data_IF_878247458353
#
_entry.id   IF_878247458353
#
_cell.length_a   1.000
_cell.length_b   1.000
_cell.length_c   1.000
_cell.angle_alpha   90.00
_cell.angle_beta   90.00
_cell.angle_gamma   90.00
#
_symmetry.space_group_name_H-M   'P 1'
#
loop_
_entity.id
_entity.type
_entity.pdbx_description
1 polymer ?
#
# COMPACT_ATOMS: atom_id res chain seq x y z
N UNK A 1 -19.20 -22.42 -8.27
CA UNK A 1 -18.19 -21.21 -7.90
C UNK A 1 -18.95 -20.56 -6.23
N UNK A 2 -18.62 -21.01 -5.12
CA UNK A 2 -18.88 -20.63 -4.00
C UNK A 2 -18.68 -18.83 -3.75
N UNK A 3 -19.52 -18.46 -2.82
CA UNK A 3 -19.16 -16.46 -2.77
C UNK A 3 -17.88 -16.19 -2.40
N UNK A 4 -17.49 -16.75 -1.45
CA UNK A 4 -15.73 -16.98 -0.67
C UNK A 4 -15.06 -16.97 -2.21
N UNK A 5 -14.94 -17.96 -2.84
CA UNK A 5 -14.04 -18.10 -4.01
C UNK A 5 -14.23 -17.07 -4.97
N UNK A 6 -15.21 -17.05 -5.41
CA UNK A 6 -15.45 -15.74 -6.13
C UNK A 6 -14.59 -14.30 -5.42
N UNK A 7 -15.32 -14.02 -4.52
CA UNK A 7 -14.31 -12.65 -3.86
C UNK A 7 -13.24 -12.70 -3.31
N UNK A 8 -12.22 -13.78 -3.30
CA UNK A 8 -10.90 -14.55 -3.57
C UNK A 8 -10.61 -13.98 -4.23
N UNK A 9 -10.77 -14.93 -5.20
CA UNK A 9 -10.10 -14.84 -6.95
C UNK A 9 -10.29 -13.41 -7.44
N UNK A 10 -11.28 -12.26 -6.91
CA UNK A 10 -11.14 -10.95 -7.07
C UNK A 10 -10.36 -10.52 -6.49
N UNK A 11 -9.91 -10.25 -5.44
CA UNK A 11 -8.82 -9.51 -4.84
C UNK A 11 -7.90 -10.61 -5.24
N UNK A 12 -7.87 -11.22 -5.72
CA UNK A 12 -5.92 -11.54 -6.82
C UNK A 12 -5.89 -10.89 -8.20
N UNK A 13 -7.38 -11.17 -8.91
CA UNK A 13 -7.32 -10.45 -10.49
C UNK A 13 -6.91 -8.99 -9.93
N UNK A 14 -8.02 -8.57 -9.53
CA UNK A 14 -7.78 -7.16 -9.77
C UNK A 14 -6.38 -5.80 -9.08
N UNK A 15 -5.54 -6.18 -8.29
CA UNK A 15 -4.29 -6.13 -8.46
C UNK A 15 -3.67 -6.45 -9.46
N UNK A 16 -3.79 -8.09 -10.15
CA UNK A 16 -2.78 -8.67 -10.36
C UNK A 16 -3.02 -7.94 -12.05
N UNK A 17 -4.32 -7.80 -12.40
CA UNK A 17 -4.53 -6.60 -13.95
C UNK A 17 -4.13 -5.07 -13.69
N UNK A 18 -4.10 -4.76 -12.43
CA UNK A 18 -3.57 -3.29 -12.15
C UNK A 18 -2.15 -3.24 -12.20
N UNK A 19 -1.41 -4.32 -11.94
CA UNK A 19 0.09 -3.95 -12.07
C UNK A 19 0.30 -4.25 -13.35
N UNK A 20 -0.19 -5.59 -14.38
CA UNK A 20 -0.04 -5.51 -15.68
C UNK A 20 -0.23 -4.37 -16.48
N UNK A 21 -1.54 -3.05 -16.12
CA UNK A 21 -1.72 -2.12 -17.22
C UNK A 21 -0.67 -1.36 -16.56
N UNK A 22 -0.21 -1.01 -15.25
CA UNK A 22 0.61 -0.05 -14.86
C UNK A 22 1.68 -0.17 -15.45
N UNK A 23 2.05 -1.48 -15.84
CA UNK A 23 3.64 -1.65 -16.17
C UNK A 23 3.35 -1.55 -18.02
N UNK A 24 2.36 -1.65 -18.43
CA UNK A 24 1.98 -1.81 -19.95
C UNK A 24 2.18 -0.28 -20.24
N UNK A 25 1.64 0.79 -19.52
CA UNK A 25 1.43 1.75 -19.59
C UNK A 25 2.25 2.82 -19.36
N UNK A 26 3.79 2.24 -18.47
CA UNK A 26 4.90 2.89 -18.00
C UNK A 26 5.57 2.61 -19.74
N UNK A 27 5.08 1.57 -20.30
CA UNK A 27 6.62 0.86 -21.28
C UNK A 27 5.68 2.30 -22.51
N UNK A 28 4.42 2.10 -22.07
CA UNK A 28 3.86 3.05 -23.48
C UNK A 28 4.35 4.61 -23.15
N UNK A 29 4.44 4.91 -22.21
CA UNK A 29 5.39 6.14 -21.83
C UNK A 29 6.68 6.61 -21.87
N UNK A 30 7.40 5.39 -21.91
CA UNK A 30 9.13 5.34 -21.86
C UNK A 30 9.24 5.33 -20.34
N UNK A 31 8.96 5.22 -19.85
CA UNK A 31 8.98 5.32 -18.52
C UNK A 31 10.27 4.31 -17.85
N UNK A 32 11.34 5.45 -17.25
CA UNK A 32 12.37 4.39 -16.86
C UNK A 32 11.94 3.52 -15.29
N UNK A 33 11.85 2.30 -15.71
CA UNK A 33 11.47 1.65 -14.13
C UNK A 33 12.24 1.37 -13.17
N UNK A 34 13.46 2.24 -13.27
CA UNK A 34 14.61 2.23 -11.96
C UNK A 34 14.08 3.96 -11.70
N UNK A 35 14.18 4.53 -12.56
CA UNK A 35 14.17 6.16 -11.99
C UNK A 35 12.63 6.99 -12.28
N UNK A 36 12.15 6.31 -12.86
CA UNK A 36 10.84 7.08 -13.27
C UNK A 36 9.66 6.52 -11.74
N UNK A 37 9.62 5.32 -12.12
CA UNK A 37 9.16 4.10 -11.15
C UNK A 37 9.57 4.05 -9.71
N UNK A 38 10.87 4.31 -9.26
CA UNK A 38 11.92 3.83 -8.91
C UNK A 38 12.01 2.52 -8.10
N UNK A 39 11.98 1.70 -8.91
CA UNK A 39 12.43 -0.01 -9.16
C UNK A 39 14.17 0.14 -8.76
N UNK A 40 14.10 0.39 -7.72
CA UNK A 40 15.62 0.59 -6.96
C UNK A 40 15.36 0.43 -5.40
N UNK A 41 16.67 -0.51 -4.97
CA UNK A 41 16.75 -0.76 -3.46
C UNK A 41 17.57 0.76 -2.86
N UNK A 42 17.05 0.81 -1.89
CA UNK A 42 17.34 2.02 -0.80
C UNK A 42 18.86 1.67 -0.45
N UNK A 43 19.32 2.61 0.15
CA UNK A 43 20.43 1.88 1.06
C UNK A 43 20.10 1.54 2.49
N UNK A 44 20.82 0.49 3.12
CA UNK A 44 20.57 0.17 4.22
C UNK A 44 19.99 0.97 5.21
N UNK A 45 20.81 1.92 5.90
CA UNK A 45 20.59 3.27 6.21
C UNK A 45 19.26 3.73 6.09
N UNK A 46 18.83 3.80 5.30
CA UNK A 46 17.86 4.26 4.90
C UNK A 46 16.68 3.33 4.75
N UNK A 47 17.05 1.90 4.90
CA UNK A 47 15.87 0.95 4.93
C UNK A 47 15.56 1.03 6.75
N UNK A 48 16.49 1.17 7.38
CA UNK A 48 16.52 0.76 8.48
C UNK A 48 15.95 1.87 9.30
N UNK A 49 16.21 3.06 9.03
CA UNK A 49 16.18 4.51 9.59
C UNK A 49 14.35 4.57 9.37
N UNK A 50 13.56 4.22 8.24
CA UNK A 50 12.55 4.55 7.53
C UNK A 50 11.55 3.28 8.14
N UNK A 51 12.28 1.75 8.33
CA UNK A 51 11.54 1.03 8.66
C UNK A 51 11.57 1.03 10.34
N UNK A 52 12.32 1.48 11.25
CA UNK A 52 11.63 2.19 12.44
C UNK A 52 10.63 2.91 12.64
N UNK A 53 10.89 4.19 11.75
CA UNK A 53 9.78 4.93 11.88
C UNK A 53 8.75 4.47 11.66
N UNK A 54 8.31 3.82 10.88
CA UNK A 54 7.03 2.67 9.99
C UNK A 54 6.74 1.79 11.38
N UNK A 55 7.59 1.65 11.82
CA UNK A 55 7.36 0.96 13.34
C UNK A 55 6.30 1.76 14.67
N UNK A 56 7.20 2.58 14.87
CA UNK A 56 7.15 3.75 15.58
C UNK A 56 5.58 4.19 15.07
N UNK A 57 5.29 4.44 13.99
CA UNK A 57 4.17 5.06 13.17
C UNK A 57 2.82 4.18 13.44
N UNK A 58 2.89 3.04 13.17
CA UNK A 58 2.26 1.66 13.60
C UNK A 58 1.85 1.79 14.71
N UNK A 59 2.86 1.81 15.31
CA UNK A 59 2.21 1.61 17.18
C UNK A 59 1.67 2.58 17.99
N UNK A 60 1.82 4.02 17.19
CA UNK A 60 0.87 5.01 17.65
C UNK A 60 -0.30 4.67 16.92
N UNK A 61 -0.97 4.87 15.86
CA UNK A 61 -1.98 3.86 15.06
C UNK A 61 -2.50 3.27 15.64
N UNK A 62 -2.07 2.20 16.35
CA UNK A 62 -2.75 0.96 17.42
C UNK A 62 -2.89 1.83 18.43
N UNK A 63 -2.65 2.49 18.61
CA UNK A 63 -2.55 3.13 20.50
C UNK A 63 -3.94 3.80 20.03
N UNK A 64 -3.72 4.87 19.02
CA UNK A 64 -5.03 5.94 18.84
C UNK A 64 -6.33 5.38 18.53
N UNK A 65 -6.01 3.93 17.35
CA UNK A 65 -7.53 3.42 16.98
C UNK A 65 -7.81 2.95 18.19
N UNK A 66 -7.11 2.34 19.34
CA UNK A 66 -7.86 1.59 20.26
C UNK A 66 -8.35 2.84 21.64
N UNK A 67 -7.78 3.87 21.59
CA UNK A 67 -8.57 5.36 22.46
C UNK A 67 -9.44 5.49 21.59
N UNK A 68 -9.74 5.64 20.57
CA UNK A 68 -11.18 5.64 19.87
C UNK A 68 -11.68 4.85 19.63
N UNK A 69 -11.57 3.94 19.80
CA UNK A 69 -12.74 2.70 20.01
C UNK A 69 -13.69 2.04 18.62
N UNK A 70 -12.20 2.37 17.71
CA UNK A 70 -12.80 1.59 16.75
C UNK A 70 -12.18 0.19 16.63
N UNK A 71 -13.48 -0.81 15.91
CA UNK A 71 -13.09 -1.85 16.13
C UNK A 71 -12.14 -2.85 15.29
N UNK A 72 -11.91 -3.72 16.16
CA UNK A 72 -10.72 -4.93 15.85
C UNK A 72 -11.44 -5.58 14.20
N UNK A 73 -10.38 -5.49 13.66
CA UNK A 73 -10.21 -6.59 11.94
C UNK A 73 -11.38 -7.75 12.35
N UNK A 74 -12.44 -8.13 11.71
CA UNK A 74 -13.08 -9.35 11.52
C UNK A 74 -11.56 -10.55 11.54
N UNK A 75 -12.40 -11.52 12.38
CA UNK A 75 -11.44 -13.08 12.09
C UNK A 75 -12.83 -13.51 11.35
N UNK A 76 -11.24 -14.00 10.40
CA UNK A 76 -11.76 -15.04 9.62
C UNK A 76 -12.75 -16.33 9.71
N UNK A 77 -11.90 -17.04 10.80
CA UNK A 77 -12.07 -17.95 11.57
C UNK A 77 -12.75 -19.37 10.90
N UNK A 78 -13.65 -20.09 10.68
CA UNK A 78 -14.59 -21.39 9.69
C UNK A 78 -14.96 -20.58 8.53
N UNK A 79 -15.02 -19.45 8.38
CA UNK A 79 -15.50 -18.91 7.09
C UNK A 79 -14.97 -18.96 5.67
N UNK A 80 -13.65 -19.48 6.06
CA UNK A 80 -12.82 -19.77 4.86
C UNK A 80 -11.73 -20.71 5.47
N UNK A 81 -11.75 -21.77 4.18
CA UNK A 81 -10.62 -22.68 4.41
C UNK A 81 -9.44 -22.64 4.58
N UNK A 82 -8.60 -23.34 4.75
CA UNK A 82 -6.81 -23.03 4.78
C UNK A 82 -6.41 -22.77 3.35
N UNK A 83 -6.27 -23.55 2.49
CA UNK A 83 -6.45 -22.81 1.33
C UNK A 83 -6.79 -21.26 0.51
N UNK A 84 -7.96 -21.12 1.26
CA UNK A 84 -8.92 -19.56 0.77
C UNK A 84 -7.91 -18.83 1.68
N UNK A 85 -7.79 -19.04 2.91
CA UNK A 85 -6.82 -17.95 3.65
C UNK A 85 -5.34 -17.71 3.46
N UNK A 86 -5.12 -18.75 2.58
CA UNK A 86 -3.63 -18.68 2.42
C UNK A 86 -3.50 -17.75 0.71
N UNK A 87 -4.42 -17.78 0.04
CA UNK A 87 -4.39 -17.10 -1.45
C UNK A 87 -4.96 -15.55 -0.68
N UNK A 88 -5.81 -15.00 -0.10
CA UNK A 88 -6.00 -14.02 0.67
C UNK A 88 -5.27 -13.68 1.64
N UNK A 89 -4.59 -13.91 2.05
CA UNK A 89 -2.75 -13.55 3.19
C UNK A 89 -1.81 -12.67 1.86
N UNK A 90 -1.84 -13.91 0.66
CA UNK A 90 -0.76 -13.24 -0.34
C UNK A 90 -1.09 -12.12 -1.31
N UNK A 91 -2.90 -12.26 -1.43
CA UNK A 91 -3.51 -10.73 -1.94
C UNK A 91 -2.74 -9.55 -1.12
N UNK A 92 -3.22 -10.11 0.17
CA UNK A 92 -3.37 -8.52 0.70
C UNK A 92 -1.99 -8.18 1.11
N UNK A 93 -0.57 -9.04 1.69
CA UNK A 93 0.33 -9.19 2.31
C UNK A 93 0.95 -8.57 0.60
N UNK A 94 0.91 -9.18 -0.51
CA UNK A 94 1.92 -8.99 -1.85
C UNK A 94 1.52 -8.38 -2.92
N UNK A 95 0.33 -8.87 -3.69
CA UNK A 95 -0.35 -8.16 -4.54
C UNK A 95 -1.21 -6.72 -4.06
N UNK A 96 -1.85 -6.63 -3.06
CA UNK A 96 -2.11 -5.32 -2.77
C UNK A 96 -1.14 -4.44 -2.86
N UNK A 97 0.16 -4.10 -1.85
CA UNK A 97 0.95 -3.73 -1.82
C UNK A 97 1.80 -2.97 -3.16
N UNK A 98 1.90 -4.31 -4.18
CA UNK A 98 2.75 -4.37 -5.03
C UNK A 98 2.09 -3.07 -5.92
N UNK A 99 0.50 -3.25 -6.55
CA UNK A 99 -0.10 -2.97 -6.98
C UNK A 99 -0.53 -1.15 -6.96
N UNK A 100 -0.77 -1.14 -5.47
CA UNK A 100 -0.86 0.23 -4.93
C UNK A 100 0.16 0.96 -5.08
N UNK A 101 1.60 0.71 -4.44
CA UNK A 101 2.88 1.31 -4.56
C UNK A 101 3.28 1.54 -5.79
N UNK A 102 3.26 0.63 -7.04
CA UNK A 102 3.19 0.97 -8.17
C UNK A 102 3.15 2.22 -8.79
N UNK A 103 1.23 2.03 -8.44
CA UNK A 103 0.35 3.36 -9.09
C UNK A 103 0.60 4.63 -8.95
N UNK A 104 1.04 4.44 -7.05
CA UNK A 104 0.77 6.11 -6.30
C UNK A 104 2.28 6.30 -6.53
N UNK A 105 3.53 5.66 -5.62
CA UNK A 105 4.87 5.95 -5.48
C UNK A 105 5.53 5.59 -6.52
N UNK A 106 5.46 4.84 -7.38
CA UNK A 106 5.45 4.55 -8.67
C UNK A 106 5.04 5.93 -9.68
N UNK A 107 4.36 5.09 -10.42
CA UNK A 107 3.38 6.27 -11.48
C UNK A 107 3.06 7.99 -11.21
N UNK A 108 2.32 8.04 -10.49
CA UNK A 108 1.66 9.28 -9.81
C UNK A 108 2.29 9.65 -9.42
N UNK A 109 3.24 9.27 -8.37
CA UNK A 109 4.07 10.56 -7.87
C UNK A 109 5.09 11.17 -8.89
N UNK A 110 5.79 10.12 -9.65
CA UNK A 110 5.88 10.72 -10.56
C UNK A 110 5.59 11.92 -11.99
N UNK A 111 4.78 11.53 -12.13
CA UNK A 111 3.95 12.18 -13.35
C UNK A 111 3.61 13.69 -11.80
N UNK A 112 2.83 13.89 -11.19
CA UNK A 112 2.97 15.08 -10.25
C UNK A 112 3.89 15.35 -10.13
N UNK A 113 5.53 14.89 -9.64
CA UNK A 113 6.54 15.78 -9.55
C UNK A 113 7.16 16.14 -10.20
N UNK A 114 7.22 15.90 -11.52
CA UNK A 114 7.33 16.74 -13.08
C UNK A 114 6.77 17.88 -13.24
N UNK A 115 5.27 18.48 -12.74
CA UNK A 115 4.47 19.25 -12.61
C UNK A 115 5.21 20.61 -11.76
N UNK A 116 4.09 21.65 -11.88
CA UNK A 116 4.90 22.80 -10.73
C UNK A 116 3.94 22.38 -9.14
N UNK A 117 3.28 21.38 -9.12
CA UNK A 117 3.52 20.34 -7.67
C UNK A 117 4.48 20.30 -7.14
N UNK A 118 5.51 19.50 -7.90
CA UNK A 118 6.51 19.35 -7.36
C UNK A 118 6.86 17.81 -6.30
N UNK A 119 7.55 17.75 -5.52
CA UNK A 119 7.40 16.63 -4.69
C UNK A 119 6.33 16.82 -3.51
N UNK A 120 5.80 17.80 -3.19
CA UNK A 120 4.77 18.24 -1.89
C UNK A 120 3.88 18.08 -2.30
N UNK A 121 3.46 18.46 -3.71
CA UNK A 121 1.89 17.90 -4.24
C UNK A 121 1.68 16.67 -4.92
N UNK A 122 3.21 16.31 -5.31
CA UNK A 122 2.98 14.53 -5.62
C UNK A 122 2.32 13.68 -3.99
N UNK A 123 3.32 14.31 -2.80
CA UNK A 123 2.94 13.57 -1.57
C UNK A 123 1.45 13.74 -1.01
N UNK A 124 0.69 14.79 -0.91
CA UNK A 124 -0.14 15.46 -1.16
C UNK A 124 -1.38 14.87 -1.55
N UNK A 125 -1.30 15.04 -3.20
CA UNK A 125 -2.16 14.54 -4.06
C UNK A 125 -2.46 12.71 -3.74
N UNK A 126 -1.07 11.82 -3.91
CA UNK A 126 -1.45 10.73 -3.93
C UNK A 126 -1.35 10.07 -2.93
N UNK A 127 -1.47 10.91 -1.46
CA UNK A 127 -2.15 10.24 -0.30
C UNK A 127 -3.52 10.49 -0.03
N UNK A 128 -4.37 11.87 -0.80
CA UNK A 128 -5.56 12.05 -0.36
C UNK A 128 -6.54 10.73 -1.26
N UNK A 129 -5.86 10.38 -2.73
CA UNK A 129 -5.99 9.50 -3.64
C UNK A 129 -6.12 8.07 -3.04
N UNK A 130 -4.95 7.58 -2.55
CA UNK A 130 -5.04 6.70 -1.37
C UNK A 130 -5.95 5.97 -0.18
N UNK A 131 -6.12 7.41 0.39
CA UNK A 131 -7.07 7.44 1.52
C UNK A 131 -8.53 7.22 0.86
N UNK A 132 -8.66 8.47 -0.20
CA UNK A 132 -10.28 7.66 -0.95
C UNK A 132 -10.50 6.80 -1.35
N UNK A 133 -9.56 5.38 -2.14
CA UNK A 133 -9.67 4.56 -2.55
C UNK A 133 -10.38 3.33 -1.03
N UNK A 134 -9.50 3.92 0.28
CA UNK A 134 -10.04 3.47 1.30
C UNK A 134 -11.51 3.53 2.04
N UNK A 135 -12.33 4.25 1.06
CA UNK A 135 -13.44 4.78 1.50
C UNK A 135 -13.84 3.72 2.46
N UNK A 136 -14.18 2.16 2.12
CA UNK A 136 -14.53 1.38 2.76
C UNK A 136 -14.21 0.81 4.20
N UNK A 137 -13.10 1.67 4.61
CA UNK A 137 -12.83 1.89 6.21
C UNK A 137 -13.70 2.59 6.98
N UNK A 138 -14.69 3.66 6.55
CA UNK A 138 -15.23 4.43 6.54
C UNK A 138 -14.42 5.82 7.56
N UNK A 139 -15.27 6.96 7.28
CA UNK A 139 -14.55 8.31 7.41
C UNK A 139 -13.46 8.51 8.57
N UNK A 140 -13.67 7.56 9.74
CA UNK A 140 -12.90 7.30 10.92
C UNK A 140 -11.44 6.52 10.21
N UNK A 141 -11.77 5.69 9.95
CA UNK A 141 -10.27 4.99 9.43
C UNK A 141 -9.27 5.92 7.93
N UNK A 142 -9.81 7.07 7.53
CA UNK A 142 -9.48 7.72 6.38
C UNK A 142 -8.40 8.33 6.49
N UNK A 143 -8.35 8.96 8.05
CA UNK A 143 -7.34 9.17 8.48
C UNK A 143 -6.04 8.66 8.65
N UNK A 144 -6.17 7.97 9.34
CA UNK A 144 -4.86 6.65 9.15
C UNK A 144 -4.35 6.17 8.25
N UNK A 145 -5.39 6.04 7.17
CA UNK A 145 -5.15 5.48 5.84
C UNK A 145 -4.45 6.71 4.92
N UNK A 146 -4.87 8.16 5.07
CA UNK A 146 -4.14 8.83 4.89
C UNK A 146 -2.95 9.75 5.20
N UNK A 147 -2.60 8.79 6.71
CA UNK A 147 -1.12 9.10 7.51
C UNK A 147 -0.22 8.00 6.65
N UNK A 148 -1.05 6.49 6.47
CA UNK A 148 0.09 5.77 5.50
C UNK A 148 0.17 6.14 4.29
N UNK A 149 -0.51 7.40 3.58
CA UNK A 149 -0.59 8.03 2.75
C UNK A 149 0.51 8.75 2.13
N UNK A 150 0.55 9.58 3.11
CA UNK A 150 1.93 10.34 3.79
C UNK A 150 3.24 10.03 4.14
N UNK A 151 2.76 9.15 4.80
CA UNK A 151 4.38 8.51 5.06
C UNK A 151 5.02 7.64 4.03
N UNK A 152 4.33 6.32 2.96
CA UNK A 152 5.14 5.82 2.38
C UNK A 152 5.33 7.20 0.83
N UNK A 153 4.22 8.52 0.79
CA UNK A 153 4.67 9.75 -0.22
C UNK A 153 6.44 9.89 0.45
N UNK A 154 6.60 10.22 1.57
CA UNK A 154 8.04 11.06 2.35
C UNK A 154 8.95 9.68 2.47
N UNK A 155 8.83 8.34 2.35
CA UNK A 155 9.83 7.42 1.91
C UNK A 155 10.01 7.43 0.51
N UNK A 156 9.06 7.67 -0.54
CA UNK A 156 9.24 7.98 -1.51
C UNK A 156 10.19 8.97 -2.38
N UNK A 157 9.73 10.08 -1.65
CA UNK A 157 10.35 11.38 -1.78
C UNK A 157 12.16 11.38 -1.45
N UNK A 158 12.24 10.62 0.12
CA UNK A 158 13.50 10.94 0.49
C UNK A 158 14.48 9.66 0.12
N UNK A 159 14.21 8.35 -0.55
CA UNK A 159 14.61 7.67 -0.93
C UNK A 159 14.92 7.16 -2.23
N UNK A 160 13.81 7.78 -3.04
CA UNK A 160 13.69 7.38 -4.85
C UNK A 160 13.66 5.87 -4.62
N UNK A 161 12.82 5.42 -3.70
CA UNK A 161 12.72 3.95 -3.97
C UNK A 161 10.97 3.63 -3.37
N UNK A 162 10.08 3.18 -5.04
CA UNK A 162 8.86 2.22 -4.38
C UNK A 162 9.58 1.14 -4.42
N UNK A 163 10.51 0.41 -4.28
CA UNK A 163 10.56 -0.90 -3.78
C UNK A 163 10.78 -0.85 -1.82
N UNK A 164 11.32 0.07 -1.20
CA UNK A 164 11.20 0.61 0.10
C UNK A 164 9.52 0.50 0.76
N UNK A 165 8.98 1.65 -0.12
CA UNK A 165 7.36 1.54 0.17
C UNK A 165 6.39 0.66 -0.11
N UNK A 166 6.97 -0.67 -1.01
CA UNK A 166 6.47 -2.03 -1.39
C UNK A 166 6.86 -2.54 -0.12
N UNK A 167 7.65 -2.72 -0.07
CA UNK A 167 8.00 -3.14 1.14
C UNK A 167 7.68 -3.53 2.75
N UNK A 168 7.61 -1.63 3.30
CA UNK A 168 6.97 -1.45 4.54
C UNK A 168 5.30 -1.63 4.62
N UNK A 169 5.10 -1.36 3.49
CA UNK A 169 3.51 -1.62 2.97
C UNK A 169 3.09 -3.15 3.60
N UNK A 170 3.89 -3.97 2.18
CA UNK A 170 3.77 -5.24 2.71
C UNK A 170 3.75 -6.01 4.09
N UNK A 171 4.84 -5.33 5.08
CA UNK A 171 4.53 -5.20 6.52
C UNK A 171 3.64 -5.01 7.10
N UNK A 172 3.17 -3.69 7.03
CA UNK A 172 1.66 -3.74 7.39
C UNK A 172 0.94 -4.56 7.17
N UNK A 173 0.66 -4.51 5.69
CA UNK A 173 -0.42 -5.98 5.55
C UNK A 173 -0.26 -7.08 5.54
N UNK A 174 0.76 -7.89 6.11
CA UNK A 174 1.14 -8.80 7.07
C UNK A 174 0.75 -9.31 8.02
N UNK A 175 0.61 -7.66 8.99
CA UNK A 175 0.63 -7.69 10.17
C UNK A 175 -0.98 -7.44 10.41
N UNK A 176 -1.40 -7.09 9.33
CA UNK A 176 -3.09 -6.36 8.79
C UNK A 176 -3.79 -8.49 8.93
N UNK A 177 -3.27 -8.89 7.92
CA UNK A 177 -3.92 -9.85 8.09
C UNK A 177 -3.64 -11.31 8.66
N UNK A 178 -2.56 -11.08 9.66
CA UNK A 178 -2.47 -11.92 10.69
C UNK A 178 -2.96 -11.91 11.93
N UNK A 179 -3.87 -10.19 11.83
CA UNK A 179 -5.04 -10.24 12.71
C UNK A 179 -6.39 -10.70 12.67
N UNK A 180 -6.08 -11.16 11.17
CA UNK A 180 -7.73 -11.62 10.88
C UNK A 180 -7.40 -13.12 10.69
N UNK A 181 -6.53 -14.03 10.66
CA UNK A 181 -6.30 -15.29 11.09
C UNK A 181 -7.13 -15.77 12.71
#
# INVERSE_FOLDING_TARGET
>A
MTAELRDTLARVLLPGVAIAVILFVARLRGMSFRDDLGLQLPSWKQGLFWLILFVVLAAIEEVLQKIMGLPAPERWGAKYTAEIKAVRVFAIAVLAPLSEELLFRGMLYRMIEKTVLGRVGAIAITSAAFAALHYQYGVRGLPFTSMDGVFFGMVRCSTRSTILTIFLHALGNSYAAYQRL
#
